data_IF_642493506621
#
_entry.id   IF_642493506621
#
_cell.length_a   1.000
_cell.length_b   1.000
_cell.length_c   1.000
_cell.angle_alpha   90.00
_cell.angle_beta   90.00
_cell.angle_gamma   90.00
#
_symmetry.space_group_name_H-M   'P 1'
#
loop_
_entity.id
_entity.type
_entity.pdbx_description
1 polymer ?
#
# COMPACT_ATOMS: atom_id res chain seq x y z
N UNK A 1 23.88 -14.24 4.12
CA UNK A 1 23.07 -14.45 2.32
C UNK A 1 22.04 -14.85 2.60
N UNK A 2 21.08 -15.50 2.60
CA UNK A 2 19.84 -15.16 2.34
C UNK A 2 18.58 -14.28 3.26
N UNK A 3 19.36 -14.13 4.38
CA UNK A 3 18.45 -13.11 4.99
C UNK A 3 18.68 -11.19 3.76
N UNK A 4 19.84 -11.09 2.69
CA UNK A 4 19.93 -10.24 2.42
C UNK A 4 19.04 -10.00 0.98
N UNK A 5 18.62 -11.24 0.41
CA UNK A 5 17.77 -11.42 -0.49
C UNK A 5 16.57 -11.09 -0.19
N UNK A 6 16.44 -11.82 0.88
CA UNK A 6 14.91 -11.48 1.49
C UNK A 6 14.23 -9.95 1.87
N UNK A 7 15.60 -9.34 2.61
CA UNK A 7 15.12 -7.90 2.83
C UNK A 7 15.11 -6.87 1.56
N UNK A 8 15.60 -6.86 0.78
CA UNK A 8 15.38 -6.38 -0.93
C UNK A 8 14.71 -6.95 -1.84
N UNK A 9 14.64 -8.23 -1.57
CA UNK A 9 13.58 -8.52 -2.61
C UNK A 9 11.94 -8.75 -2.53
N UNK A 10 11.83 -8.92 -1.33
CA UNK A 10 10.57 -8.48 -0.37
C UNK A 10 9.75 -7.41 -0.56
N UNK A 11 10.41 -6.26 0.26
CA UNK A 11 9.47 -4.68 -0.52
C UNK A 11 9.84 -4.54 -1.83
N UNK A 12 10.93 -5.01 -2.69
CA UNK A 12 11.13 -4.50 -4.21
C UNK A 12 9.75 -5.56 -5.20
N UNK A 13 9.76 -6.87 -4.65
CA UNK A 13 8.35 -7.84 -4.99
C UNK A 13 7.12 -7.02 -5.01
N UNK A 14 7.11 -6.81 -3.74
CA UNK A 14 5.61 -5.95 -3.13
C UNK A 14 5.54 -4.39 -4.03
N UNK A 15 6.61 -3.91 -4.00
CA UNK A 15 6.28 -2.74 -4.88
C UNK A 15 5.97 -2.71 -6.40
N UNK A 16 6.57 -4.11 -7.08
CA UNK A 16 6.28 -4.44 -8.27
C UNK A 16 5.07 -4.75 -8.42
N UNK A 17 4.43 -5.92 -7.41
CA UNK A 17 3.07 -6.29 -7.59
C UNK A 17 2.06 -5.48 -6.89
N UNK A 18 2.16 -4.08 -6.37
CA UNK A 18 1.79 -2.89 -6.05
C UNK A 18 1.35 -2.54 -7.28
N UNK A 19 2.52 -1.85 -8.12
CA UNK A 19 2.52 -1.23 -9.42
C UNK A 19 1.41 -1.41 -10.70
N UNK A 20 0.78 -2.28 -10.60
CA UNK A 20 -0.36 -2.73 -11.22
C UNK A 20 -1.59 -2.34 -10.89
N UNK A 21 -1.57 -2.29 -9.44
CA UNK A 21 -2.71 -1.56 -8.38
C UNK A 21 -3.13 -0.45 -8.60
N UNK A 22 -1.46 0.24 -8.58
CA UNK A 22 -1.77 2.03 -9.09
C UNK A 22 -1.90 2.40 -10.45
N UNK A 23 -2.05 2.04 -10.91
CA UNK A 23 -1.88 2.46 -12.61
C UNK A 23 -3.26 2.19 -13.15
N UNK A 24 -4.72 1.62 -12.46
CA UNK A 24 -6.24 1.49 -12.43
C UNK A 24 -6.23 0.48 -13.78
N UNK A 25 -4.68 -0.30 -14.15
CA UNK A 25 -5.14 -1.14 -15.49
C UNK A 25 -5.76 -2.73 -15.12
N UNK A 26 -5.61 -2.57 -13.89
CA UNK A 26 -6.40 -3.74 -13.60
C UNK A 26 -7.46 -3.48 -13.28
N UNK A 27 -8.28 -4.20 -14.76
CA UNK A 27 -10.24 -4.64 -14.07
C UNK A 27 -10.14 -5.30 -13.67
N UNK A 28 -11.59 -5.31 -12.93
CA UNK A 28 -12.13 -6.37 -11.96
C UNK A 28 -11.57 -7.51 -12.02
N UNK A 29 -10.91 -7.79 -10.80
CA UNK A 29 -10.46 -9.58 -10.80
C UNK A 29 -9.12 -9.57 -11.41
N UNK A 30 -8.54 -8.53 -11.26
CA UNK A 30 -7.33 -8.75 -11.02
C UNK A 30 -6.50 -9.13 -10.22
N UNK A 31 -4.97 -9.64 -10.25
CA UNK A 31 -4.07 -10.42 -9.60
C UNK A 31 -3.85 -10.25 -8.49
N UNK A 32 -4.01 -8.64 -8.31
CA UNK A 32 -3.42 -8.28 -6.84
C UNK A 32 -4.59 -7.34 -5.83
N UNK A 33 -5.64 -7.07 -6.81
CA UNK A 33 -7.22 -6.39 -6.68
C UNK A 33 -8.19 -7.15 -5.61
N UNK A 34 -8.18 -7.33 -4.63
CA UNK A 34 -8.89 -7.86 -3.92
C UNK A 34 -10.13 -6.74 -3.64
N UNK A 35 -11.28 -6.51 -4.47
CA UNK A 35 -12.27 -5.43 -4.67
C UNK A 35 -12.88 -6.20 -3.44
N UNK A 36 -13.09 -5.55 -1.89
CA UNK A 36 -13.65 -5.95 -0.53
C UNK A 36 -14.59 -4.88 -0.10
N UNK A 37 -16.08 -4.96 0.41
CA UNK A 37 -16.75 -4.26 0.69
C UNK A 37 -17.24 -3.03 -0.19
N UNK A 38 -17.38 -1.95 0.31
CA UNK A 38 -17.91 -0.62 -0.26
C UNK A 38 -16.09 -0.78 -1.57
N UNK A 39 -15.20 -0.50 -1.00
CA UNK A 39 -14.14 -0.37 -2.98
C UNK A 39 -14.52 -1.27 -3.74
N UNK A 40 -15.52 -2.59 -3.36
CA UNK A 40 -16.37 -2.97 -4.74
C UNK A 40 -17.12 -2.90 -5.28
N UNK A 41 -18.06 -1.57 -5.00
CA UNK A 41 -19.32 -1.00 -5.29
C UNK A 41 -19.23 -0.51 -6.81
N UNK A 42 -18.20 -0.11 -6.93
CA UNK A 42 -18.10 0.73 -8.66
C UNK A 42 -17.10 0.71 -9.27
N UNK A 43 -16.11 1.49 -10.34
CA UNK A 43 -14.52 1.28 -10.36
C UNK A 43 -14.40 3.00 -9.65
N UNK A 44 -15.09 3.57 -9.78
CA UNK A 44 -14.79 5.32 -9.32
C UNK A 44 -14.56 5.20 -7.40
N UNK A 45 -15.05 3.53 -6.48
CA UNK A 45 -14.88 3.87 -5.28
C UNK A 45 -13.88 2.68 -5.34
N UNK A 46 -13.40 1.92 -6.32
CA UNK A 46 -12.14 1.33 -6.36
C UNK A 46 -11.46 2.25 -6.65
N UNK A 47 -11.07 3.05 -7.61
CA UNK A 47 -9.75 4.05 -8.07
C UNK A 47 -9.77 5.45 -6.92
N UNK A 48 -10.82 5.60 -6.26
CA UNK A 48 -10.83 6.57 -4.69
C UNK A 48 -10.10 5.60 -3.71
N UNK A 49 -10.02 4.35 -3.01
CA UNK A 49 -9.71 3.74 -2.46
C UNK A 49 -8.32 3.85 -2.79
N UNK A 50 -7.70 3.11 -4.44
CA UNK A 50 -6.62 3.20 -4.59
C UNK A 50 -5.53 4.54 -4.59
N UNK A 51 -6.25 5.72 -4.76
CA UNK A 51 -5.72 7.16 -4.82
C UNK A 51 -5.23 7.47 -3.43
N UNK A 52 -6.53 6.91 -2.55
CA UNK A 52 -6.19 7.20 -0.97
C UNK A 52 -5.29 6.64 -0.54
N UNK A 53 -4.94 5.43 -0.38
CA UNK A 53 -3.72 4.48 -0.01
C UNK A 53 -2.59 4.90 -0.49
N UNK A 54 -2.39 4.68 -2.14
CA UNK A 54 -1.15 5.27 -2.27
C UNK A 54 0.27 5.58 -1.36
N UNK A 55 -0.22 6.99 -1.08
CA UNK A 55 0.77 7.55 -0.65
C UNK A 55 1.70 7.43 0.39
N UNK A 56 0.22 6.72 1.85
CA UNK A 56 1.12 6.26 2.75
C UNK A 56 1.55 4.49 2.82
N UNK A 57 1.31 3.95 1.35
CA UNK A 57 1.69 2.41 1.00
C UNK A 57 3.40 2.77 0.79
N UNK A 58 3.20 3.49 -0.58
CA UNK A 58 4.65 4.52 -0.81
C UNK A 58 5.40 5.01 0.61
N UNK A 59 4.93 5.64 1.08
CA UNK A 59 5.92 6.31 2.37
C UNK A 59 6.25 4.98 2.70
N UNK A 60 5.68 4.16 3.62
CA UNK A 60 6.03 2.79 4.01
C UNK A 60 7.17 2.04 3.66
N UNK A 61 6.81 1.49 2.17
CA UNK A 61 8.03 1.17 1.38
C UNK A 61 9.27 1.78 1.29
N UNK A 62 8.84 2.68 1.12
CA UNK A 62 10.23 3.63 1.05
C UNK A 62 11.12 3.47 2.20
N UNK A 63 10.52 3.49 3.28
CA UNK A 63 11.04 3.96 4.95
C UNK A 63 11.33 2.04 5.30
N UNK A 64 10.80 1.18 4.54
CA UNK A 64 11.31 0.05 4.73
C UNK A 64 11.96 -0.42 3.92
N UNK A 65 12.39 -0.03 2.53
CA UNK A 65 13.39 -0.40 1.76
C UNK A 65 14.78 0.65 2.11
N UNK A 66 14.70 2.02 2.78
CA UNK A 66 15.91 2.75 3.08
C UNK A 66 16.52 2.17 4.51
N UNK A 67 15.05 1.73 5.50
CA UNK A 67 15.46 1.46 6.68
C UNK A 67 16.56 -0.14 6.94
N UNK A 68 15.56 -0.68 5.89
CA UNK A 68 16.75 -2.32 5.68
C UNK A 68 17.92 -2.06 5.12
N UNK A 69 18.40 -1.08 4.10
CA UNK A 69 19.38 -0.86 3.19
C UNK A 69 20.65 -0.18 4.87
N UNK A 70 20.10 0.54 5.37
CA UNK A 70 20.52 1.79 6.16
C UNK A 70 21.05 0.34 7.84
N UNK A 71 20.39 -0.17 8.09
CA UNK A 71 20.42 -1.48 8.80
C UNK A 71 21.90 -2.57 8.26
N UNK A 72 21.71 -2.48 6.97
CA UNK A 72 22.54 -3.54 6.17
C UNK A 72 24.31 -3.29 6.21
N UNK A 73 23.58 -1.48 5.52
CA UNK A 73 25.48 -1.23 5.96
C UNK A 73 25.68 -0.92 7.08
N UNK A 74 25.11 -0.74 8.34
CA UNK A 74 25.69 -1.28 9.46
C UNK A 74 26.18 -2.75 9.50
N UNK A 75 25.42 -3.47 9.42
CA UNK A 75 26.07 -4.65 9.54
C UNK A 75 27.09 -5.24 8.40
N UNK A 76 27.44 -4.71 7.37
CA UNK A 76 28.89 -4.99 6.62
C UNK A 76 30.16 -4.19 7.29
N UNK A 77 29.79 -3.60 8.00
CA UNK A 77 30.95 -2.38 8.84
C UNK A 77 31.08 -3.04 10.14
N UNK A 78 30.66 -4.12 11.03
CA UNK A 78 30.27 -4.57 11.93
C UNK A 78 29.45 -6.07 12.27
N UNK A 79 30.58 -6.44 12.78
CA UNK A 79 30.26 -8.04 12.76
C UNK A 79 29.30 -8.67 13.92
N UNK A 80 27.48 -7.76 13.86
CA UNK A 80 26.79 -8.28 14.84
C UNK A 80 25.60 -8.60 13.82
N UNK A 81 25.61 -10.27 14.11
CA UNK A 81 24.11 -10.59 13.60
C UNK A 81 23.15 -10.43 14.00
N UNK A 82 22.74 -9.76 14.96
CA UNK A 82 21.27 -9.17 15.00
C UNK A 82 20.66 -8.34 14.42
N UNK A 83 21.74 -7.21 13.95
CA UNK A 83 21.14 -6.09 12.71
C UNK A 83 20.03 -6.44 11.91
N UNK A 84 20.57 -8.32 11.33
CA UNK A 84 19.62 -8.44 10.03
C UNK A 84 18.27 -8.87 10.86
N UNK A 85 18.15 -9.64 12.43
CA UNK A 85 16.73 -9.48 12.38
C UNK A 85 16.39 -8.30 12.81
N UNK A 86 17.00 -7.29 13.42
CA UNK A 86 16.11 -5.57 13.68
C UNK A 86 16.20 -4.91 11.77
N UNK A 87 16.59 -5.06 11.13
CA UNK A 87 16.41 -5.15 9.41
C UNK A 87 14.76 -5.83 9.24
N UNK A 88 15.09 -6.98 9.84
CA UNK A 88 13.70 -7.77 9.16
C UNK A 88 12.31 -7.04 10.09
N UNK A 89 12.81 -7.10 11.31
CA UNK A 89 11.10 -6.21 12.22
C UNK A 89 10.85 -4.87 11.95
N UNK A 90 11.80 -4.32 11.31
CA UNK A 90 11.42 -2.83 11.30
C UNK A 90 10.89 -2.97 9.75
N UNK A 91 11.10 -3.96 8.89
CA UNK A 91 10.61 -3.58 7.22
C UNK A 91 9.17 -4.19 7.39
N UNK A 92 9.10 -5.31 8.28
CA UNK A 92 7.67 -5.86 8.87
C UNK A 92 6.57 -4.76 9.39
N UNK A 93 7.10 -4.28 10.12
CA UNK A 93 6.73 -2.94 10.97
C UNK A 93 5.82 -2.23 9.92
N UNK A 94 6.67 -1.44 9.34
CA UNK A 94 6.37 -0.53 8.02
C UNK A 94 5.12 -1.14 7.31
N UNK A 95 5.63 -2.34 6.76
CA UNK A 95 4.29 -3.22 5.48
C UNK A 95 2.79 -3.36 6.61
N UNK A 96 3.13 -3.61 7.83
CA UNK A 96 2.15 -3.92 8.60
C UNK A 96 1.40 -2.52 8.92
N UNK A 97 1.75 -1.51 9.19
CA UNK A 97 1.23 0.02 8.83
C UNK A 97 0.62 0.59 7.95
N UNK A 98 2.08 0.66 6.52
CA UNK A 98 1.13 0.72 5.31
C UNK A 98 -0.13 -0.57 4.96
N UNK A 99 -0.09 -1.16 5.39
CA UNK A 99 -1.24 -2.40 5.13
C UNK A 99 -2.81 -1.90 5.44
N UNK A 100 -2.34 -1.72 7.12
CA UNK A 100 -3.63 -1.83 7.76
C UNK A 100 -3.96 -0.06 7.51
N UNK A 101 -3.38 1.12 7.88
CA UNK A 101 -3.61 2.02 7.60
C UNK A 101 -4.12 2.76 5.95
N UNK A 102 -3.32 1.83 4.90
CA UNK A 102 -3.70 1.76 3.68
C UNK A 102 -5.71 1.62 3.23
N UNK A 103 -5.70 0.23 4.16
CA UNK A 103 -6.84 -0.13 4.15
C UNK A 103 -7.96 0.41 5.05
N UNK A 104 -7.43 1.09 5.76
CA UNK A 104 -8.51 2.24 6.17
C UNK A 104 -8.46 3.59 5.26
N UNK A 105 -7.34 3.84 5.16
CA UNK A 105 -7.37 5.22 4.41
C UNK A 105 -8.51 4.87 2.61
N UNK A 106 -8.62 3.38 2.43
CA UNK A 106 -8.79 2.92 0.91
C UNK A 106 -10.70 2.59 1.50
N UNK A 107 -10.70 2.47 2.33
CA UNK A 107 -12.05 2.28 3.05
C UNK A 107 -12.85 3.64 2.90
N UNK A 108 -12.49 4.36 3.77
CA UNK A 108 -13.05 5.71 4.25
C UNK A 108 -12.98 6.79 2.96
N UNK A 109 -12.11 6.69 1.70
CA UNK A 109 -12.39 7.05 0.65
C UNK A 109 -13.65 6.23 -0.36
N UNK A 110 -13.57 5.48 -0.22
CA UNK A 110 -14.87 4.61 -0.99
C UNK A 110 -15.85 5.09 -0.35
N UNK A 111 -16.24 4.76 0.56
CA UNK A 111 -17.44 5.52 1.81
C UNK A 111 -17.88 6.66 1.28
N UNK A 112 -16.53 7.67 1.42
CA UNK A 112 -17.18 9.23 0.99
C UNK A 112 -17.55 9.23 -0.62
N UNK A 113 -16.75 8.53 -1.69
CA UNK A 113 -17.30 8.60 -3.27
C UNK A 113 -18.26 8.01 -3.34
N UNK A 114 -18.81 7.03 -2.15
CA UNK A 114 -20.34 6.09 -2.54
C UNK A 114 -21.61 7.09 -1.74
N UNK A 115 -21.33 7.92 -1.08
CA UNK A 115 -22.13 8.78 -0.72
C UNK A 115 -22.50 10.23 -1.57
N UNK A 116 -21.21 10.34 -1.81
CA UNK A 116 -21.43 11.44 -3.33
C UNK A 116 -21.90 10.70 -4.04
N UNK A 117 -22.15 9.85 -4.84
CA UNK A 117 -22.81 9.27 -5.72
C UNK A 117 -23.90 8.98 -5.86
N UNK A 118 -24.69 8.76 -4.02
CA UNK A 118 -26.00 8.32 -3.72
C UNK A 118 -26.72 9.34 -3.37
N UNK A 119 -25.95 10.68 -3.48
CA UNK A 119 -26.68 12.15 -2.92
C UNK A 119 -27.54 12.97 -3.96
N UNK A 120 -28.38 12.80 -4.07
CA UNK A 120 -29.24 13.40 -5.04
C UNK A 120 -29.29 14.41 -5.50
N UNK A 121 -28.79 14.64 -6.82
CA UNK A 121 -27.93 16.24 -7.73
C UNK A 121 -28.59 17.11 -7.21
N UNK A 122 -28.63 17.96 -6.60
CA UNK A 122 -29.09 19.16 -5.74
C UNK A 122 -29.18 20.50 -7.00
N UNK A 123 -28.74 19.89 -8.15
CA UNK A 123 -29.00 21.08 -9.16
C UNK A 123 -30.08 20.71 -10.45
N UNK A 124 -31.14 19.64 -9.94
CA UNK A 124 -32.27 19.57 -10.97
C UNK A 124 -33.33 20.04 -10.79
N UNK A 125 -33.36 21.16 -9.66
CA UNK A 125 -34.49 22.11 -9.08
C UNK A 125 -34.00 23.58 -9.61
N UNK A 126 -34.12 24.03 -11.17
CA UNK A 126 -34.46 25.32 -11.30
C UNK A 126 -34.05 25.47 -12.51
N UNK A 127 -34.85 25.30 -13.91
CA UNK A 127 -35.48 25.87 -14.81
C UNK A 127 -36.94 25.42 -15.84
#
# INVERSE_FOLDING_TARGET
>A
MIAWISAFLIPIVVGILMHPTITAKMGPNGVVGYRFGVIAANDDTWEAAHRASWPLLRACLLLAVVGSTVVLLIQLLGDDEYLGHVAALQACGFLVVGTIGGMIKATNAAQDCLAELESPSSSGAAD
#
